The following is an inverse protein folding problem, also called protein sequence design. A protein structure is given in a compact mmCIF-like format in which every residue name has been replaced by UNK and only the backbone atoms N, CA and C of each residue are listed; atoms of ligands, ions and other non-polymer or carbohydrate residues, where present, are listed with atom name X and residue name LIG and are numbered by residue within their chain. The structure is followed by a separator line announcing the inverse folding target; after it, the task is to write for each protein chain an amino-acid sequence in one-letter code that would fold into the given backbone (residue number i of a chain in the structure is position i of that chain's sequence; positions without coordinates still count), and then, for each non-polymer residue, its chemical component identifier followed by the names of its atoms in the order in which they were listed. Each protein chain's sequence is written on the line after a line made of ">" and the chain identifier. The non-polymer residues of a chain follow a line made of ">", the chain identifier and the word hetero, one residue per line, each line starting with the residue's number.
data_IF_857710321325
#
_entry.id   IF_857710321325
#
_cell.length_a   1.000
_cell.length_b   1.000
_cell.length_c   1.000
_cell.angle_alpha   90.00
_cell.angle_beta   90.00
_cell.angle_gamma   90.00
#
_symmetry.space_group_name_H-M   'P 1'
#
loop_
_entity.id
_entity.type
_entity.pdbx_description
1 polymer ?
#
# COMPACT_ATOMS: atom_id res chain seq x y z
N UNK A 1 -23.14 -8.52 -68.39
CA UNK A 1 -23.50 -9.91 -67.40
C UNK A 1 -23.04 -8.44 -66.33
N UNK A 2 -23.77 -8.20 -65.41
CA UNK A 2 -24.64 -8.42 -64.43
C UNK A 2 -23.51 -8.50 -63.26
N UNK A 3 -23.66 -8.26 -61.40
CA UNK A 3 -24.45 -7.26 -61.41
C UNK A 3 -23.79 -6.87 -59.78
N UNK A 4 -24.40 -5.74 -59.85
CA UNK A 4 -24.99 -5.22 -58.73
C UNK A 4 -23.69 -5.23 -56.84
N UNK A 5 -23.99 -4.35 -56.74
CA UNK A 5 -23.58 -3.70 -54.87
C UNK A 5 -23.92 -4.79 -53.98
N UNK A 6 -23.12 -4.99 -52.95
CA UNK A 6 -23.29 -4.68 -51.64
C UNK A 6 -22.74 -4.28 -50.45
N UNK A 7 -22.63 -3.17 -49.80
CA UNK A 7 -22.09 -2.76 -48.92
C UNK A 7 -22.82 -3.61 -47.91
N UNK A 8 -22.12 -4.52 -47.05
CA UNK A 8 -22.03 -4.80 -45.65
C UNK A 8 -21.36 -4.34 -44.55
N UNK A 9 -20.90 -3.20 -43.72
CA UNK A 9 -22.02 -2.85 -42.80
C UNK A 9 -21.94 -3.87 -41.67
N UNK A 10 -21.03 -3.35 -40.77
CA UNK A 10 -21.62 -3.75 -39.57
C UNK A 10 -20.97 -5.40 -38.49
N UNK A 11 -20.04 -4.53 -38.02
CA UNK A 11 -19.13 -5.42 -36.86
C UNK A 11 -18.44 -4.16 -36.17
N UNK A 12 -18.84 -3.45 -35.92
CA UNK A 12 -18.71 -2.39 -34.55
C UNK A 12 -18.76 -3.33 -33.39
N UNK A 13 -17.47 -3.47 -33.45
CA UNK A 13 -17.22 -4.28 -31.85
C UNK A 13 -17.03 -2.92 -31.16
N UNK A 14 -18.10 -2.03 -30.66
CA UNK A 14 -18.23 -1.35 -29.66
C UNK A 14 -17.12 -2.05 -28.43
N UNK A 15 -15.98 -2.29 -28.04
CA UNK A 15 -15.36 -2.51 -26.99
C UNK A 15 -15.78 -1.16 -26.14
N UNK A 16 -17.05 -1.86 -25.37
CA UNK A 16 -16.95 -0.95 -24.26
C UNK A 16 -16.47 -1.23 -23.12
N UNK A 17 -15.12 -0.62 -23.48
CA UNK A 17 -14.45 -0.26 -22.15
C UNK A 17 -15.02 0.24 -21.11
N UNK A 18 -15.29 -0.29 -20.34
CA UNK A 18 -16.11 -1.02 -19.09
C UNK A 18 -15.60 0.56 -17.90
N UNK A 19 -15.92 2.21 -18.24
CA UNK A 19 -15.34 2.82 -17.21
C UNK A 19 -15.36 2.65 -15.85
N UNK A 20 -14.49 1.83 -15.36
CA UNK A 20 -14.40 0.73 -13.88
C UNK A 20 -14.19 2.31 -13.29
N UNK A 21 -15.60 2.65 -12.64
CA UNK A 21 -15.76 3.28 -11.68
C UNK A 21 -14.83 3.20 -10.42
N UNK A 22 -14.03 4.59 -10.36
CA UNK A 22 -12.74 4.10 -10.15
C UNK A 22 -12.60 4.26 -8.11
N UNK A 23 -13.92 3.80 -7.86
CA UNK A 23 -13.88 3.06 -6.60
C UNK A 23 -12.94 1.94 -6.34
N UNK A 24 -12.32 1.90 -5.29
CA UNK A 24 -11.20 0.74 -4.86
C UNK A 24 -12.03 -0.38 -4.04
N UNK A 25 -11.37 -1.28 -4.14
CA UNK A 25 -12.37 -2.76 -3.93
C UNK A 25 -12.69 -2.62 -2.66
N UNK A 26 -13.66 -2.98 -2.22
CA UNK A 26 -14.01 -3.42 -0.88
C UNK A 26 -13.83 -4.11 -0.19
N UNK A 27 -13.65 -4.69 1.05
CA UNK A 27 -12.64 -5.52 1.77
C UNK A 27 -13.18 -6.77 1.50
N UNK A 28 -14.13 -7.28 1.34
CA UNK A 28 -15.00 -8.54 0.50
C UNK A 28 -14.39 -8.75 -1.02
N UNK A 29 -14.01 -8.01 -1.53
CA UNK A 29 -13.71 -8.18 -2.95
C UNK A 29 -12.34 -7.94 -3.55
N UNK A 30 -11.75 -7.98 -1.70
CA UNK A 30 -10.24 -7.90 -1.94
C UNK A 30 -9.41 -9.67 -2.70
N UNK A 31 -8.07 -9.69 -3.33
CA UNK A 31 -7.94 -10.81 -3.45
C UNK A 31 -7.56 -11.77 -2.19
N UNK A 32 -7.39 -13.04 -1.99
CA UNK A 32 -7.35 -13.67 -0.44
C UNK A 32 -5.71 -13.32 -0.26
N UNK A 33 -4.98 -13.05 -0.50
CA UNK A 33 -3.29 -12.39 -0.45
C UNK A 33 -3.71 -10.71 0.22
N UNK A 34 -4.71 -9.78 -0.60
CA UNK A 34 -4.39 -8.80 -0.19
C UNK A 34 -5.15 -8.97 0.93
N UNK A 35 -5.97 -9.46 1.70
CA UNK A 35 -6.56 -9.47 2.73
C UNK A 35 -5.97 -10.41 3.65
N UNK A 36 -5.22 -11.43 3.68
CA UNK A 36 -4.28 -11.24 4.62
C UNK A 36 -2.87 -10.72 4.74
N UNK A 37 -2.62 -9.86 4.06
CA UNK A 37 -1.82 -9.00 4.09
C UNK A 37 -1.93 -7.31 4.70
N UNK A 38 -3.10 -7.03 4.97
CA UNK A 38 -4.05 -5.96 5.11
C UNK A 38 -4.79 -6.36 6.31
N UNK A 39 -4.72 -7.49 6.97
CA UNK A 39 -5.53 -7.96 7.94
C UNK A 39 -5.55 -6.92 9.36
N UNK A 40 -4.70 -6.03 9.43
CA UNK A 40 -4.64 -5.00 10.25
C UNK A 40 -5.60 -4.29 9.86
N UNK A 41 -6.13 -3.68 8.92
CA UNK A 41 -6.57 -2.62 8.27
C UNK A 41 -8.03 -2.62 7.81
N UNK A 42 -8.28 -4.53 8.48
CA UNK A 42 -9.79 -4.68 7.75
C UNK A 42 -11.07 -3.99 8.56
N UNK A 43 -10.98 -3.25 9.76
CA UNK A 43 -11.95 -2.67 10.13
C UNK A 43 -11.92 -1.22 9.50
N UNK A 44 -11.06 -0.51 8.84
CA UNK A 44 -10.98 0.41 9.09
C UNK A 44 -10.80 0.78 6.90
N UNK A 45 -10.53 -0.36 6.56
CA UNK A 45 -10.91 -0.42 5.01
C UNK A 45 -11.68 0.41 4.30
N UNK A 46 -13.06 -0.03 4.59
CA UNK A 46 -13.94 0.18 3.40
C UNK A 46 -13.94 2.12 3.76
N UNK A 47 -13.87 2.78 4.78
CA UNK A 47 -14.04 3.86 5.30
C UNK A 47 -12.60 4.88 4.93
N UNK A 48 -11.63 4.12 4.38
CA UNK A 48 -10.48 4.49 3.38
C UNK A 48 -10.77 5.37 2.67
N UNK A 49 -9.89 6.69 2.44
CA UNK A 49 -10.00 7.30 1.04
C UNK A 49 -9.62 6.36 0.21
N UNK A 50 -9.77 6.53 -1.43
CA UNK A 50 -9.63 5.91 -2.45
C UNK A 50 -7.71 5.85 -2.66
N UNK A 51 -7.33 7.15 -2.19
CA UNK A 51 -6.03 7.64 -2.45
C UNK A 51 -5.06 6.43 -1.47
N UNK A 52 -5.73 6.31 -0.11
CA UNK A 52 -5.23 5.48 0.68
C UNK A 52 -5.21 3.89 0.39
N UNK A 53 -6.12 3.73 0.13
CA UNK A 53 -6.31 2.29 -0.26
C UNK A 53 -5.87 2.11 -2.07
N UNK A 54 -5.58 2.53 -2.57
CA UNK A 54 -4.48 2.01 -3.72
C UNK A 54 -2.92 1.89 -3.28
N UNK A 55 -2.18 3.17 -2.38
CA UNK A 55 -1.28 2.70 -2.05
C UNK A 55 -1.40 1.53 -0.92
N UNK A 56 -2.35 0.94 -0.16
CA UNK A 56 -2.61 -0.49 0.77
C UNK A 56 -1.96 -1.58 -0.30
N UNK A 57 -3.00 -1.64 -1.28
CA UNK A 57 -2.86 -2.15 -2.11
C UNK A 57 -1.92 -2.48 -3.03
N UNK A 58 -0.98 -1.08 -2.75
CA UNK A 58 0.92 -1.55 -3.85
C UNK A 58 1.73 -2.04 -2.88
N UNK A 59 1.57 -1.88 -1.50
CA UNK A 59 1.98 -2.52 -0.55
C UNK A 59 1.65 -3.60 -0.54
N UNK A 60 0.81 -4.34 -0.80
CA UNK A 60 0.11 -5.99 -0.86
C UNK A 60 0.70 -6.34 -1.33
N UNK A 61 0.60 -5.75 -2.93
CA UNK A 61 1.26 -6.75 -4.17
C UNK A 61 2.64 -6.56 -4.14
N UNK A 62 3.50 -6.15 -3.31
CA UNK A 62 4.91 -6.18 -3.26
C UNK A 62 5.64 -6.69 -1.46
N UNK A 63 4.57 -7.05 -0.96
CA UNK A 63 4.59 -7.68 0.14
C UNK A 63 5.32 -9.13 -0.14
N UNK A 64 4.75 -10.23 -0.47
CA UNK A 64 5.39 -11.68 -0.86
C UNK A 64 6.63 -11.51 -1.30
N UNK A 65 7.30 -10.11 -1.88
CA UNK A 65 8.92 -9.94 -2.06
C UNK A 65 9.66 -9.42 -1.01
N UNK A 66 9.08 -8.90 -0.05
CA UNK A 66 9.87 -8.55 1.16
C UNK A 66 10.57 -9.46 2.15
N UNK A 67 11.54 -9.24 2.76
CA UNK A 67 12.02 -10.29 3.95
C UNK A 67 10.94 -10.74 5.28
N UNK A 68 10.91 -11.73 5.69
CA UNK A 68 10.20 -12.08 6.64
C UNK A 68 10.19 -10.93 8.21
N UNK A 69 11.18 -10.35 7.79
CA UNK A 69 11.65 -8.75 9.01
C UNK A 69 10.85 -7.71 8.53
N UNK A 70 10.74 -7.35 7.18
CA UNK A 70 10.67 -6.91 6.61
C UNK A 70 8.53 -7.17 6.45
N UNK A 71 7.94 -8.28 6.28
CA UNK A 71 6.42 -8.01 6.20
C UNK A 71 6.23 -7.99 7.68
N UNK A 72 6.66 -8.60 8.60
CA UNK A 72 6.67 -8.38 10.18
C UNK A 72 6.65 -6.98 10.43
N UNK A 73 7.64 -6.24 9.84
CA UNK A 73 7.33 -4.49 10.29
C UNK A 73 6.45 -3.84 9.70
N UNK A 74 6.00 -4.39 8.63
CA UNK A 74 5.18 -3.47 7.38
C UNK A 74 3.50 -3.94 8.33
N UNK A 75 3.47 -4.90 8.86
CA UNK A 75 2.06 -5.62 9.55
C UNK A 75 1.99 -4.78 10.74
N UNK A 76 2.71 -4.81 11.30
CA UNK A 76 3.14 -4.33 12.64
C UNK A 76 2.41 -2.99 12.75
N UNK A 77 3.23 -2.25 12.04
CA UNK A 77 3.33 -0.72 11.82
C UNK A 77 1.75 -0.29 10.76
N UNK A 78 1.36 -1.30 10.46
CA UNK A 78 0.14 -0.78 9.46
C UNK A 78 -0.85 0.54 9.72
N UNK A 79 -1.52 -0.07 10.60
CA UNK A 79 -2.23 0.84 11.76
C UNK A 79 -1.51 2.11 11.91
N UNK A 80 -0.36 2.74 12.75
CA UNK A 80 -0.32 3.81 12.79
C UNK A 80 0.50 4.51 11.42
N UNK A 81 0.88 3.90 10.26
CA UNK A 81 0.80 4.93 9.52
C UNK A 81 -0.02 5.24 8.23
N UNK A 82 -1.44 4.53 8.73
CA UNK A 82 -2.73 4.94 8.28
C UNK A 82 -3.49 5.97 9.02
N UNK A 83 -2.97 6.17 10.23
CA UNK A 83 -3.08 7.14 10.98
C UNK A 83 -2.44 8.38 11.18
N UNK A 84 -0.95 8.48 10.36
CA UNK A 84 -0.34 9.49 10.38
C UNK A 84 -1.06 10.60 9.05
N UNK A 85 -1.03 11.71 9.33
CA UNK A 85 -1.47 12.84 9.07
C UNK A 85 -0.48 13.37 7.61
N UNK A 86 -0.78 14.12 6.58
CA UNK A 86 0.15 14.48 5.51
C UNK A 86 1.33 15.17 6.42
N UNK A 87 1.52 16.46 6.87
CA UNK A 87 2.44 16.43 7.69
C UNK A 87 3.47 16.04 8.12
N UNK A 88 2.57 15.08 9.42
CA UNK A 88 3.69 13.98 9.90
C UNK A 88 4.31 13.24 8.79
N UNK A 89 3.45 12.55 7.93
CA UNK A 89 4.54 11.57 6.65
C UNK A 89 5.44 12.27 6.13
N UNK A 90 4.95 13.85 6.00
CA UNK A 90 6.25 14.54 5.35
C UNK A 90 7.75 14.76 6.07
N UNK A 91 7.10 14.97 7.61
CA UNK A 91 8.33 15.10 8.89
C UNK A 91 8.95 13.36 8.56
N UNK A 92 8.59 12.22 9.03
CA UNK A 92 8.70 11.22 8.67
C UNK A 92 9.80 10.90 7.61
N UNK A 93 9.17 11.00 6.82
CA UNK A 93 10.35 11.16 5.13
C UNK A 93 11.43 12.16 5.24
N UNK A 94 11.58 13.23 5.80
CA UNK A 94 12.48 14.24 5.50
C UNK A 94 13.87 13.80 7.00
N UNK A 95 13.06 13.21 7.85
CA UNK A 95 13.54 12.03 9.06
C UNK A 95 14.37 10.96 8.25
N UNK A 96 13.82 10.36 7.48
CA UNK A 96 14.17 9.14 7.01
C UNK A 96 15.54 9.23 5.62
N UNK A 97 15.53 10.82 4.98
CA UNK A 97 15.90 11.42 4.06
C UNK A 97 17.28 11.40 4.97
N UNK A 98 17.57 11.92 5.83
CA UNK A 98 18.37 12.72 7.20
C UNK A 98 19.05 11.37 7.17
N UNK A 99 18.56 10.54 7.71
CA UNK A 99 19.17 9.50 8.40
C UNK A 99 19.91 8.75 7.42
N UNK A 100 19.35 8.63 6.36
CA UNK A 100 19.70 7.58 4.75
C UNK A 100 21.14 8.38 4.63
N UNK A 101 21.80 9.80 4.80
CA UNK A 101 22.22 10.69 4.24
C UNK A 101 23.74 10.20 5.14
N UNK A 102 23.36 10.28 6.18
CA UNK A 102 24.60 9.72 7.18
C UNK A 102 25.18 8.94 6.82
N UNK A 103 26.47 8.91 7.48
CA UNK A 103 27.57 8.06 7.55
C UNK A 103 26.91 6.51 8.22
N UNK A 104 27.54 5.55 7.71
CA UNK A 104 27.46 4.30 8.34
C UNK A 104 27.16 4.22 9.61
N UNK A 105 28.28 4.56 9.88
CA UNK A 105 28.36 4.46 11.91
C UNK A 105 27.43 4.73 12.80
N UNK A 106 26.75 6.05 11.87
CA UNK A 106 25.88 7.04 12.53
C UNK A 106 24.35 6.50 12.61
N UNK A 107 24.58 5.79 11.25
CA UNK A 107 23.19 4.90 10.96
C UNK A 107 23.36 3.46 11.83
N UNK A 108 24.28 3.04 11.96
CA UNK A 108 24.48 1.89 12.92
C UNK A 108 24.18 2.30 14.41
N UNK A 109 24.64 3.23 14.88
CA UNK A 109 24.57 3.74 16.27
C UNK A 109 23.07 3.92 16.62
N UNK A 110 22.28 4.89 15.20
CA UNK A 110 20.96 5.00 15.58
C UNK A 110 20.22 3.36 15.66
N UNK A 111 20.94 2.45 14.90
CA UNK A 111 19.77 1.36 14.86
C UNK A 111 20.36 0.11 16.14
N UNK A 112 21.21 0.73 16.68
CA UNK A 112 21.84 -0.11 17.70
C UNK A 112 21.15 0.87 19.43
N UNK A 113 20.76 1.99 19.31
CA UNK A 113 19.63 2.57 19.99
C UNK A 113 18.17 2.53 20.39
N UNK A 114 17.89 2.27 18.91
CA UNK A 114 16.98 1.74 18.49
C UNK A 114 16.17 0.09 19.05
N UNK A 115 17.24 -0.91 19.32
CA UNK A 115 16.86 -1.93 19.33
C UNK A 115 16.96 -2.19 21.17
N UNK A 116 18.13 -1.41 21.27
CA UNK A 116 17.66 -1.34 22.89
C UNK A 116 16.62 -0.66 23.45
N UNK A 117 15.98 0.38 22.87
CA UNK A 117 14.79 0.79 23.29
C UNK A 117 13.81 -0.10 22.87
N UNK A 118 13.23 -0.68 21.97
CA UNK A 118 12.57 -1.65 21.86
C UNK A 118 12.22 -3.27 22.72
N UNK A 119 13.98 -3.62 23.38
CA UNK A 119 14.11 -4.37 24.23
C UNK A 119 13.68 -3.87 26.13
N UNK A 120 13.94 -2.39 26.33
CA UNK A 120 13.87 -2.04 27.54
C UNK A 120 12.50 -1.37 27.90
N UNK A 121 11.74 -0.93 26.23
CA UNK A 121 10.62 -0.50 26.95
C UNK A 121 9.58 -1.64 26.40
N UNK A 122 9.39 -2.38 26.22
CA UNK A 122 8.86 -3.85 26.73
C UNK A 122 7.17 -4.13 26.75
N UNK A 123 6.91 -2.90 25.70
CA UNK A 123 5.25 -2.79 25.42
C UNK A 123 4.68 -1.42 25.53
N UNK A 124 5.60 -0.41 26.26
CA UNK A 124 4.78 1.18 26.56
C UNK A 124 4.70 2.11 25.28
N UNK A 125 3.94 1.83 24.13
CA UNK A 125 3.93 2.25 22.95
C UNK A 125 1.92 2.68 23.26
N UNK A 126 1.64 2.86 24.19
CA UNK A 126 0.51 3.70 24.03
C UNK A 126 0.85 5.23 24.55
N UNK A 127 0.76 5.59 23.46
CA UNK A 127 0.19 7.28 23.49
C UNK A 127 0.08 8.55 22.34
#
# INVERSE_FOLDING_TARGET
>A
MARSALVAAFCLCLSLSTLAESSQPSWEKLKPQQREVLAPLAQEWDNMDPVKKKKWLGIAERYPGMTPSEQHRTQLRMRDWYSLTPEQRELVREKYKTIKKMPPDKRHEIKRKWREYEQNSGGRREQ
#
